data_IF_713843853749
#
_entry.id   IF_713843853749
#
_cell.length_a   1.000
_cell.length_b   1.000
_cell.length_c   1.000
_cell.angle_alpha   90.00
_cell.angle_beta   90.00
_cell.angle_gamma   90.00
#
_symmetry.space_group_name_H-M   'P 1'
#
loop_
_entity.id
_entity.type
_entity.pdbx_description
1 polymer ?
#
# COMPACT_ATOMS: atom_id res chain seq x y z
N UNK A 1 38.12 -30.87 19.82
CA UNK A 1 38.00 -29.54 20.20
C UNK A 1 36.44 -29.92 20.43
N UNK A 2 35.97 -28.56 21.94
CA UNK A 2 34.92 -28.56 22.39
C UNK A 2 34.40 -27.23 21.46
N UNK A 3 32.82 -27.67 21.24
CA UNK A 3 32.06 -26.83 20.29
C UNK A 3 31.26 -26.37 21.65
N UNK A 4 31.51 -24.90 21.50
CA UNK A 4 30.46 -24.00 22.22
C UNK A 4 29.06 -24.02 21.87
N UNK A 5 28.15 -24.43 22.75
CA UNK A 5 26.93 -24.31 22.60
C UNK A 5 26.12 -22.66 22.15
N UNK A 6 25.93 -21.95 20.98
CA UNK A 6 25.35 -20.78 20.63
C UNK A 6 23.95 -20.54 21.65
N UNK A 7 23.57 -19.85 22.61
CA UNK A 7 22.67 -19.89 23.26
C UNK A 7 22.25 -18.23 23.01
N UNK A 8 21.43 -18.77 21.99
CA UNK A 8 19.98 -17.54 21.43
C UNK A 8 19.34 -17.83 22.48
N UNK A 9 19.36 -16.23 22.78
CA UNK A 9 18.33 -15.22 23.87
C UNK A 9 17.41 -15.05 23.13
N UNK A 10 16.43 -15.95 22.72
CA UNK A 10 14.64 -15.48 22.25
C UNK A 10 14.32 -14.04 22.78
N UNK A 11 14.86 -12.87 22.43
CA UNK A 11 13.44 -11.56 23.26
C UNK A 11 12.52 -11.60 22.16
N UNK A 12 11.67 -11.89 23.04
CA UNK A 12 9.54 -11.68 22.98
C UNK A 12 9.53 -10.54 22.71
N UNK A 13 9.56 -9.80 21.35
CA UNK A 13 9.64 -8.66 21.09
C UNK A 13 7.72 -8.37 20.75
N UNK A 14 7.08 -7.60 21.71
CA UNK A 14 5.71 -7.14 21.41
C UNK A 14 5.84 -5.91 21.68
N UNK A 15 5.62 -5.75 19.77
CA UNK A 15 5.16 -4.55 19.55
C UNK A 15 3.84 -3.73 19.94
N UNK A 16 4.05 -2.19 20.68
CA UNK A 16 2.53 -1.89 20.84
C UNK A 16 1.97 -1.92 19.73
N UNK A 17 0.68 -2.41 20.53
CA UNK A 17 -0.39 -2.30 19.03
C UNK A 17 -0.62 -1.14 18.36
N UNK A 18 -0.26 -0.75 17.14
CA UNK A 18 -0.80 1.02 16.79
C UNK A 18 -2.24 1.13 16.73
N UNK A 19 -2.42 1.91 17.20
CA UNK A 19 -4.14 1.85 16.49
C UNK A 19 -4.46 2.47 14.93
N UNK A 20 -3.67 2.62 14.08
CA UNK A 20 -3.48 2.42 12.65
C UNK A 20 -3.24 1.09 11.89
N UNK A 21 -3.36 -0.14 13.09
CA UNK A 21 -3.39 -1.42 12.86
C UNK A 21 -4.45 -1.88 11.74
N UNK A 22 -4.22 -2.47 10.41
CA UNK A 22 -5.31 -2.83 9.69
C UNK A 22 -6.37 -3.98 10.21
N UNK A 23 -5.87 -4.14 11.60
CA UNK A 23 -6.64 -5.53 12.04
C UNK A 23 -7.71 -5.08 12.38
N UNK A 24 -8.94 -6.08 12.37
CA UNK A 24 -10.35 -6.18 12.25
C UNK A 24 -10.31 -5.35 13.80
N UNK A 25 -10.81 -4.19 13.83
CA UNK A 25 -11.39 -3.99 15.16
C UNK A 25 -12.89 -4.08 14.97
N UNK A 26 -13.63 -4.16 16.24
CA UNK A 26 -15.07 -4.28 16.31
C UNK A 26 -15.49 -3.02 16.36
N UNK A 27 -15.19 -1.96 16.46
CA UNK A 27 -15.75 -0.77 16.55
C UNK A 27 -15.77 -0.33 14.99
N UNK A 28 -14.52 -0.81 14.42
CA UNK A 28 -14.70 -0.11 12.49
C UNK A 28 -15.72 -1.10 12.24
N UNK A 29 -16.03 -2.04 12.83
CA UNK A 29 -17.10 -2.80 11.91
C UNK A 29 -18.90 -2.23 11.94
N UNK A 30 -18.63 -2.11 13.26
CA UNK A 30 -19.71 -0.75 13.97
C UNK A 30 -20.40 0.20 13.19
N UNK A 31 -18.91 1.14 12.67
CA UNK A 31 -18.98 2.32 12.32
C UNK A 31 -19.37 1.70 10.75
N UNK A 32 -19.07 1.08 10.24
CA UNK A 32 -19.29 0.76 8.76
C UNK A 32 -21.17 0.68 8.79
N UNK A 33 -21.39 -0.78 10.13
CA UNK A 33 -22.70 -1.36 9.47
C UNK A 33 -23.58 0.14 10.32
N UNK A 34 -23.54 1.04 11.00
CA UNK A 34 -24.24 2.16 11.46
C UNK A 34 -24.59 3.39 9.86
N UNK A 35 -23.46 3.32 9.54
CA UNK A 35 -23.43 4.08 8.01
C UNK A 35 -24.43 3.55 7.05
N UNK A 36 -23.86 2.06 6.98
CA UNK A 36 -24.85 1.02 5.94
C UNK A 36 -26.36 1.38 5.72
N UNK A 37 -26.48 1.22 7.30
CA UNK A 37 -28.39 1.35 7.40
C UNK A 37 -29.02 2.84 7.19
N UNK A 38 -27.98 4.01 7.79
CA UNK A 38 -28.04 5.34 7.37
C UNK A 38 -28.29 5.77 6.29
N UNK A 39 -26.89 5.62 5.39
CA UNK A 39 -27.32 5.78 4.84
C UNK A 39 -28.76 5.19 3.42
N UNK A 40 -28.49 3.85 3.10
CA UNK A 40 -30.28 3.24 3.02
C UNK A 40 -31.47 3.87 3.37
N UNK A 41 -32.01 4.37 4.44
CA UNK A 41 -32.76 5.11 4.93
C UNK A 41 -32.74 6.80 4.54
N UNK A 42 -31.64 6.91 4.36
CA UNK A 42 -32.06 8.51 3.45
C UNK A 42 -32.50 8.48 2.06
N UNK A 43 -31.31 7.20 1.62
CA UNK A 43 -31.56 7.03 0.14
C UNK A 43 -33.04 6.33 -0.17
N UNK A 44 -33.63 5.83 0.67
CA UNK A 44 -35.53 5.62 0.76
C UNK A 44 -36.39 6.47 0.81
N UNK A 45 -35.95 7.71 1.75
CA UNK A 45 -36.65 8.88 2.20
C UNK A 45 -36.34 10.05 0.75
N UNK A 46 -35.16 9.86 0.28
CA UNK A 46 -35.30 10.73 -0.84
C UNK A 46 -35.68 9.96 -1.95
N UNK A 47 -35.65 9.13 -2.35
CA UNK A 47 -36.48 8.30 -3.71
C UNK A 47 -38.07 8.55 -2.78
N UNK A 48 -38.71 8.58 -1.92
CA UNK A 48 -39.60 8.71 -1.48
C UNK A 48 -40.31 10.84 -1.60
N UNK A 49 -39.34 11.53 -1.63
CA UNK A 49 -39.55 13.17 -2.04
C UNK A 49 -39.33 12.85 -3.24
N UNK A 50 -38.28 12.50 -3.64
CA UNK A 50 -38.07 12.52 -5.63
C UNK A 50 -39.06 12.18 -6.49
N UNK A 51 -40.15 11.15 -5.86
CA UNK A 51 -40.98 10.56 -6.81
C UNK A 51 -42.55 10.32 -6.43
N UNK A 52 -42.66 10.73 -5.30
CA UNK A 52 -44.12 11.68 -4.85
C UNK A 52 -44.66 12.97 -5.35
N UNK A 53 -45.83 13.26 -5.92
CA UNK A 53 -46.00 14.39 -6.77
C UNK A 53 -46.16 15.58 -5.45
N UNK A 54 -46.43 16.89 -5.79
CA UNK A 54 -46.72 18.02 -4.86
C UNK A 54 -47.70 17.91 -4.15
N UNK A 55 -48.71 17.17 -5.04
CA UNK A 55 -49.74 17.22 -4.29
C UNK A 55 -50.58 16.32 -3.59
N UNK A 56 -49.73 15.23 -3.34
CA UNK A 56 -49.49 14.39 -2.15
C UNK A 56 -48.77 14.68 -0.87
N UNK A 57 -47.41 15.33 -1.50
CA UNK A 57 -47.01 16.49 -0.32
C UNK A 57 -47.27 17.58 0.32
N UNK A 58 -48.42 18.35 -0.75
CA UNK A 58 -48.86 19.68 0.10
C UNK A 58 -50.26 18.63 1.15
N UNK A 59 -50.75 17.60 0.80
CA UNK A 59 -51.92 17.02 1.62
C UNK A 59 -51.50 16.67 2.67
N UNK A 60 -50.06 16.24 2.87
CA UNK A 60 -48.91 15.47 3.99
C UNK A 60 -48.98 17.14 4.86
N UNK A 61 -48.86 17.98 4.49
CA UNK A 61 -48.68 19.13 5.25
C UNK A 61 -47.45 19.57 4.99
N UNK A 62 -46.60 19.48 3.54
CA UNK A 62 -44.81 19.26 3.94
C UNK A 62 -45.18 20.64 2.79
N UNK A 63 -45.48 21.83 3.05
CA UNK A 63 -45.66 23.02 2.00
C UNK A 63 -43.80 23.74 1.28
N UNK A 64 -43.02 23.30 1.98
CA UNK A 64 -41.83 24.46 1.84
C UNK A 64 -40.38 23.83 1.60
N UNK A 65 -40.77 21.93 0.37
CA UNK A 65 -39.41 21.87 -0.20
C UNK A 65 -39.06 22.44 -0.61
N UNK A 66 -37.60 22.25 -1.51
CA UNK A 66 -37.34 22.49 -2.71
C UNK A 66 -38.04 21.94 -3.80
N UNK A 67 -37.47 23.12 -4.95
CA UNK A 67 -38.11 22.34 -6.18
C UNK A 67 -37.69 21.05 -7.10
N UNK A 68 -38.55 20.58 -7.33
CA UNK A 68 -38.11 18.49 -7.64
C UNK A 68 -36.94 18.79 -8.81
N UNK A 69 -36.64 20.20 -9.40
CA UNK A 69 -34.94 20.32 -9.84
C UNK A 69 -34.11 19.61 -9.24
N UNK A 70 -34.12 19.71 -8.09
CA UNK A 70 -33.36 19.40 -7.30
C UNK A 70 -33.00 18.39 -7.10
N UNK A 71 -33.68 16.92 -7.29
CA UNK A 71 -33.93 15.77 -7.73
C UNK A 71 -32.77 15.36 -8.36
N UNK A 72 -32.66 15.73 -9.28
CA UNK A 72 -32.33 16.01 -10.69
C UNK A 72 -30.58 16.78 -10.57
N UNK A 73 -30.29 17.67 -9.88
CA UNK A 73 -29.23 18.38 -9.60
C UNK A 73 -28.29 17.62 -8.73
N UNK A 74 -29.21 17.23 -7.82
CA UNK A 74 -28.26 16.21 -6.66
C UNK A 74 -27.44 15.22 -7.27
N UNK A 75 -28.01 14.02 -8.16
CA UNK A 75 -27.34 12.92 -8.56
C UNK A 75 -26.23 13.43 -9.73
N UNK A 76 -26.58 14.70 -10.72
CA UNK A 76 -25.41 15.23 -11.50
C UNK A 76 -24.36 15.78 -10.93
N UNK A 77 -24.80 17.06 -9.66
CA UNK A 77 -23.78 17.20 -9.06
C UNK A 77 -22.60 16.52 -8.06
N UNK A 78 -23.58 15.45 -7.79
CA UNK A 78 -22.64 13.97 -7.11
C UNK A 78 -21.46 13.45 -7.87
N UNK A 79 -22.05 13.25 -9.21
CA UNK A 79 -21.34 12.59 -10.67
C UNK A 79 -20.09 13.95 -10.86
N UNK A 80 -20.33 15.22 -10.99
CA UNK A 80 -19.29 15.86 -11.31
C UNK A 80 -17.83 16.41 -10.31
N UNK A 81 -18.88 16.29 -9.25
CA UNK A 81 -17.21 16.20 -7.80
C UNK A 81 -16.69 15.10 -7.66
N UNK A 82 -17.57 13.71 -8.40
CA UNK A 82 -16.84 12.46 -8.10
C UNK A 82 -15.64 12.68 -9.05
N UNK A 83 -16.07 12.59 -10.75
CA UNK A 83 -15.40 12.60 -11.49
C UNK A 83 -14.35 13.97 -11.88
N UNK A 84 -14.78 15.72 -10.87
CA UNK A 84 -13.95 16.18 -11.16
C UNK A 84 -12.85 16.13 -10.22
N UNK A 85 -12.89 15.55 -9.14
CA UNK A 85 -12.14 14.84 -7.95
C UNK A 85 -11.10 14.34 -8.63
N UNK A 86 -11.51 12.82 -8.90
CA UNK A 86 -10.68 12.26 -9.42
C UNK A 86 -9.82 12.58 -10.58
N UNK A 87 -10.02 13.85 -11.47
CA UNK A 87 -9.98 14.52 -12.51
C UNK A 87 -8.73 15.38 -11.70
N UNK A 88 -9.49 16.20 -10.95
CA UNK A 88 -7.82 17.23 -9.95
C UNK A 88 -7.36 16.30 -9.13
N UNK A 89 -7.37 15.11 -8.96
CA UNK A 89 -6.72 14.17 -7.85
C UNK A 89 -5.42 13.78 -8.98
N UNK A 90 -5.77 13.29 -10.37
CA UNK A 90 -4.77 12.68 -11.26
C UNK A 90 -3.64 14.44 -11.76
N UNK A 91 -4.40 15.29 -11.90
CA UNK A 91 -4.01 16.77 -12.37
C UNK A 91 -2.93 16.97 -11.50
N UNK A 92 -2.91 17.10 -9.92
CA UNK A 92 -2.08 17.43 -9.12
C UNK A 92 -1.02 16.62 -8.46
N UNK A 93 -1.93 15.28 -8.52
CA UNK A 93 -0.54 14.24 -8.77
C UNK A 93 0.55 13.55 -10.03
N UNK A 94 0.24 14.53 -11.31
CA UNK A 94 0.87 14.58 -12.59
C UNK A 94 1.62 16.10 -12.23
N UNK A 95 1.26 16.96 -11.46
CA UNK A 95 1.96 18.06 -11.08
C UNK A 95 3.34 17.92 -9.88
N UNK A 96 3.14 17.05 -8.82
CA UNK A 96 3.36 16.77 -7.73
C UNK A 96 4.62 15.81 -8.18
N UNK A 97 4.28 14.71 -8.66
CA UNK A 97 5.55 13.74 -9.22
C UNK A 97 5.97 13.98 -10.34
N UNK A 98 7.21 13.12 -10.44
CA UNK A 98 7.89 13.44 -12.06
C UNK A 98 7.55 12.41 -12.87
N UNK A 99 7.61 12.96 -13.84
CA UNK A 99 7.09 12.21 -15.21
C UNK A 99 7.47 10.74 -15.04
N UNK A 100 6.79 9.79 -15.37
CA UNK A 100 6.63 8.39 -15.13
C UNK A 100 7.75 7.65 -16.01
N UNK A 101 8.87 8.51 -17.27
CA UNK A 101 9.43 7.87 -16.95
C UNK A 101 11.03 8.28 -16.69
N UNK A 102 10.64 8.97 -15.69
CA UNK A 102 12.36 9.16 -14.74
C UNK A 102 12.52 8.54 -13.82
N UNK A 103 13.79 7.86 -13.86
CA UNK A 103 14.54 7.05 -12.57
C UNK A 103 14.50 7.56 -11.28
N UNK A 104 14.42 8.47 -11.25
CA UNK A 104 14.20 9.92 -9.87
C UNK A 104 12.72 9.42 -9.57
N UNK A 105 12.07 8.75 -9.77
CA UNK A 105 10.97 8.20 -9.05
C UNK A 105 11.10 6.43 -8.43
N UNK A 106 12.79 5.91 -8.91
CA UNK A 106 12.67 4.98 -8.27
C UNK A 106 14.23 5.25 -7.13
N UNK A 107 14.59 6.10 -7.25
CA UNK A 107 16.03 6.82 -6.72
C UNK A 107 15.57 7.69 -5.70
N UNK A 108 15.59 7.11 -4.36
CA UNK A 108 15.49 8.13 -3.15
C UNK A 108 16.81 8.76 -2.39
N UNK A 109 16.79 10.03 -1.87
CA UNK A 109 18.09 10.44 -1.52
C UNK A 109 18.82 9.61 -0.60
N UNK A 110 18.28 8.76 0.25
CA UNK A 110 18.51 7.43 1.51
C UNK A 110 19.34 6.42 0.41
N UNK A 111 19.27 6.10 -0.88
CA UNK A 111 19.87 5.31 -1.84
C UNK A 111 20.80 5.62 -3.30
N UNK A 112 21.36 7.11 -2.74
CA UNK A 112 22.21 7.50 -4.27
C UNK A 112 23.32 6.07 -4.84
N UNK A 113 23.39 4.99 -4.22
CA UNK A 113 24.05 4.27 -5.06
C UNK A 113 23.09 3.60 -6.18
N UNK A 114 21.78 3.16 -5.81
CA UNK A 114 20.70 2.33 -6.79
C UNK A 114 20.45 3.82 -8.10
N UNK A 115 21.09 4.92 -8.16
CA UNK A 115 20.64 5.87 -9.32
C UNK A 115 21.93 5.37 -9.76
N UNK A 116 23.22 5.72 -9.26
CA UNK A 116 24.68 5.38 -10.16
C UNK A 116 24.34 3.65 -10.77
N UNK A 117 23.80 2.79 -10.01
CA UNK A 117 23.60 1.55 -10.66
C UNK A 117 22.63 1.34 -12.02
N UNK A 118 21.47 1.76 -11.75
CA UNK A 118 20.27 2.21 -12.96
C UNK A 118 20.52 2.61 -14.09
N UNK A 119 21.37 3.79 -14.05
CA UNK A 119 22.13 4.29 -14.84
C UNK A 119 23.43 3.70 -15.76
N UNK A 120 23.78 2.58 -14.81
CA UNK A 120 25.19 2.22 -15.21
C UNK A 120 24.46 1.02 -15.92
N UNK A 121 23.54 0.08 -15.22
CA UNK A 121 22.71 -0.91 -15.51
C UNK A 121 22.88 -1.33 -17.11
N UNK A 122 22.36 -0.01 -17.62
CA UNK A 122 22.15 -0.80 -19.01
C UNK A 122 23.53 -0.95 -19.93
N UNK A 123 24.63 -0.94 -18.92
CA UNK A 123 26.13 -1.80 -19.67
C UNK A 123 25.99 -3.16 -18.88
N UNK A 124 26.57 -3.95 -19.87
CA UNK A 124 26.60 -5.57 -18.81
C UNK A 124 27.41 -5.74 -17.78
N UNK A 125 28.40 -5.02 -17.94
CA UNK A 125 29.98 -4.93 -17.24
C UNK A 125 29.48 -4.59 -15.67
N UNK A 126 28.35 -3.25 -15.61
CA UNK A 126 27.93 -3.01 -14.22
C UNK A 126 27.46 -3.97 -13.08
N UNK A 127 26.64 -4.81 -13.62
CA UNK A 127 25.83 -6.12 -13.77
C UNK A 127 26.95 -7.45 -13.37
N UNK A 128 28.29 -7.28 -13.30
CA UNK A 128 29.05 -8.33 -12.88
C UNK A 128 29.66 -7.30 -11.64
N UNK A 129 30.01 -6.39 -11.73
CA UNK A 129 30.31 -5.83 -10.66
C UNK A 129 29.79 -5.83 -9.20
N UNK A 130 27.99 -5.74 -9.95
CA UNK A 130 27.02 -5.97 -8.40
C UNK A 130 27.19 -7.06 -7.83
N UNK A 131 27.17 -8.25 -8.52
CA UNK A 131 27.23 -9.57 -8.11
C UNK A 131 28.36 -10.08 -7.86
N UNK A 132 29.52 -9.04 -7.58
CA UNK A 132 30.72 -9.43 -6.86
C UNK A 132 30.55 -8.57 -5.13
N UNK A 133 29.71 -7.34 -5.51
CA UNK A 133 29.81 -6.91 -4.41
C UNK A 133 28.51 -7.60 -3.22
N UNK A 134 27.49 -8.43 -4.08
CA UNK A 134 26.84 -8.94 -3.02
C UNK A 134 27.66 -9.82 -2.70
N UNK A 135 28.23 -10.85 -3.42
CA UNK A 135 29.13 -12.49 -2.52
C UNK A 135 30.00 -11.36 -1.43
N UNK A 136 30.59 -10.15 -1.69
CA UNK A 136 31.16 -9.78 -0.92
C UNK A 136 30.27 -8.82 0.42
N UNK A 137 29.25 -8.95 0.57
CA UNK A 137 28.58 -8.36 1.59
C UNK A 137 27.69 -9.94 1.92
N UNK A 138 27.81 -11.10 1.35
CA UNK A 138 27.08 -12.08 1.76
C UNK A 138 28.06 -12.97 2.62
N UNK A 139 29.31 -12.40 3.10
CA UNK A 139 30.51 -13.05 4.02
C UNK A 139 30.19 -12.12 5.23
N UNK A 140 30.05 -12.73 6.59
CA UNK A 140 29.57 -11.56 7.48
C UNK A 140 30.97 -12.78 8.54
N UNK A 141 32.00 -11.80 8.53
CA UNK A 141 32.92 -12.43 10.42
C UNK A 141 32.27 -11.36 11.00
N UNK A 142 31.66 -11.89 12.30
CA UNK A 142 31.12 -11.25 13.12
C UNK A 142 29.91 -10.16 13.33
N UNK A 143 28.35 -10.78 13.45
CA UNK A 143 27.36 -9.99 13.19
C UNK A 143 27.53 -8.42 13.73
N UNK A 144 27.90 -7.65 13.64
CA UNK A 144 27.50 -6.61 14.83
C UNK A 144 27.04 -5.27 13.61
N UNK A 145 26.88 -5.34 12.42
CA UNK A 145 26.53 -4.19 11.34
C UNK A 145 26.17 -4.75 10.02
N UNK A 146 24.48 -4.64 10.18
CA UNK A 146 23.51 -5.28 8.56
C UNK A 146 23.90 -4.37 7.85
N UNK A 147 24.58 -4.58 6.43
CA UNK A 147 24.98 -3.22 5.78
C UNK A 147 23.68 -2.70 5.42
N UNK A 148 22.95 -1.52 4.55
CA UNK A 148 22.21 -0.83 4.09
C UNK A 148 21.56 -1.78 3.21
N UNK A 149 20.46 -2.18 3.44
CA UNK A 149 19.43 -3.21 2.82
C UNK A 149 19.23 -2.85 1.17
N UNK A 150 19.99 -3.65 0.48
CA UNK A 150 19.38 -4.30 -0.99
C UNK A 150 18.72 -4.87 -0.51
N UNK A 151 17.05 -5.74 -1.13
CA UNK A 151 16.63 -6.53 -0.53
C UNK A 151 17.28 -7.42 -1.85
N UNK A 152 17.52 -8.71 -0.85
CA UNK A 152 18.39 -9.79 -1.54
C UNK A 152 17.64 -10.41 -2.66
N UNK A 153 17.83 -10.74 -3.57
CA UNK A 153 17.27 -11.40 -4.78
C UNK A 153 16.55 -12.61 -4.55
N UNK A 154 15.69 -12.68 -4.55
CA UNK A 154 14.82 -13.89 -4.07
C UNK A 154 15.07 -15.23 -4.74
N UNK A 155 15.48 -14.90 -5.63
CA UNK A 155 16.19 -16.28 -6.36
C UNK A 155 17.46 -16.84 -5.49
N UNK A 156 18.42 -15.89 -5.53
CA UNK A 156 19.26 -16.14 -4.31
C UNK A 156 18.90 -16.52 -3.46
N UNK A 157 18.29 -16.11 -2.52
CA UNK A 157 17.17 -16.90 -0.96
C UNK A 157 17.16 -18.15 -1.62
N UNK A 158 16.05 -18.39 -2.75
CA UNK A 158 15.78 -20.04 -2.85
C UNK A 158 17.11 -20.63 -3.50
N UNK A 159 17.59 -20.17 -3.48
CA UNK A 159 19.07 -21.22 -3.75
C UNK A 159 19.51 -21.06 -2.75
N UNK A 160 19.50 -20.82 -1.94
CA UNK A 160 20.75 -20.94 -0.71
C UNK A 160 19.36 -21.62 0.55
N UNK A 161 17.71 -21.60 0.50
CA UNK A 161 17.36 -22.14 1.44
C UNK A 161 16.82 -23.74 0.59
N UNK A 162 16.75 -23.87 -0.70
CA UNK A 162 16.46 -25.14 -1.22
C UNK A 162 17.67 -26.17 -2.02
N UNK A 163 18.65 -25.17 -2.59
CA UNK A 163 19.76 -25.78 -2.73
C UNK A 163 21.04 -26.33 -1.85
N UNK A 164 21.09 -25.65 -1.16
CA UNK A 164 21.78 -25.72 -0.02
C UNK A 164 21.80 -27.62 0.51
N UNK A 165 21.88 -28.49 -0.49
CA UNK A 165 22.02 -29.66 -0.16
C UNK A 165 23.43 -30.24 0.73
N UNK A 166 22.70 -30.39 1.70
CA UNK A 166 24.11 -31.30 2.56
C UNK A 166 24.90 -32.26 2.00
N UNK A 167 26.09 -31.48 1.89
CA UNK A 167 27.09 -32.84 1.49
C UNK A 167 27.39 -33.73 2.76
N UNK A 168 26.62 -34.19 2.88
CA UNK A 168 27.17 -35.68 3.91
C UNK A 168 26.54 -36.82 3.50
N UNK A 169 26.55 -37.10 1.86
CA UNK A 169 25.97 -38.79 1.56
C UNK A 169 27.01 -39.01 0.34
N UNK A 170 28.32 -38.46 0.00
CA UNK A 170 29.29 -38.92 -0.59
C UNK A 170 30.61 -39.15 -0.28
N UNK A 171 30.51 -40.05 1.00
CA UNK A 171 31.71 -41.19 0.37
C UNK A 171 31.90 -42.32 1.29
N UNK A 172 31.43 -43.04 0.80
CA UNK A 172 32.03 -44.59 1.53
C UNK A 172 31.39 -45.26 3.18
#
# INVERSE_FOLDING_TARGET
MPTLPVQMKRYRFTLPKSVNTPAPLTERGIQGFVTYVTSWLVFLLYLIWAYIPHEYLHAIGITYLPSRWWAIIIPWGLLVVLFGGIGIYLWMNRRLVHPLSSINLICDATNPELDTLLRNDLSEADREYFESQQEKYAFIPDGSVMPPTLDLSLDWVNKQLYLQRPLSAVDS
#
